data_IF_013775124602
#
_entry.id   IF_013775124602
#
_cell.length_a   1.000
_cell.length_b   1.000
_cell.length_c   1.000
_cell.angle_alpha   90.00
_cell.angle_beta   90.00
_cell.angle_gamma   90.00
#
_symmetry.space_group_name_H-M   'P 1'
#
loop_
_entity.id
_entity.type
_entity.pdbx_description
1 polymer ?
#
# COMPACT_ATOMS: atom_id res chain seq x y z
N UNK A 1 4.82 -25.31 -1.89
CA UNK A 1 4.25 -24.14 -1.96
C UNK A 1 5.25 -23.27 -2.16
N UNK A 2 6.62 -23.15 -1.62
CA UNK A 2 7.66 -22.64 -1.46
C UNK A 2 8.18 -22.32 -3.07
N UNK A 3 8.26 -23.11 -3.89
CA UNK A 3 8.63 -23.54 -5.23
C UNK A 3 8.12 -22.79 -5.88
N UNK A 4 7.05 -22.30 -5.97
CA UNK A 4 5.99 -21.77 -6.83
C UNK A 4 5.63 -20.35 -6.92
N UNK A 5 5.91 -20.18 -5.48
CA UNK A 5 5.46 -18.53 -5.50
C UNK A 5 7.19 -17.41 -5.48
N UNK A 6 7.94 -17.65 -5.44
CA UNK A 6 9.12 -17.11 -4.62
C UNK A 6 10.30 -16.54 -5.92
N UNK A 7 10.08 -17.18 -6.93
CA UNK A 7 10.52 -17.05 -8.13
C UNK A 7 10.57 -15.89 -9.28
N UNK A 8 8.57 -16.38 -9.35
CA UNK A 8 7.83 -15.20 -9.87
C UNK A 8 7.51 -14.37 -9.49
N UNK A 9 7.47 -13.93 -8.47
CA UNK A 9 7.39 -12.59 -7.43
C UNK A 9 8.78 -11.83 -7.57
N UNK A 10 9.54 -12.18 -6.91
CA UNK A 10 11.28 -11.72 -7.03
C UNK A 10 11.30 -11.52 -8.96
N UNK A 11 11.03 -12.02 -9.35
CA UNK A 11 11.14 -11.81 -11.45
C UNK A 11 10.05 -10.51 -11.47
N UNK A 12 8.94 -10.52 -11.02
CA UNK A 12 8.03 -9.37 -10.94
C UNK A 12 8.45 -8.52 -10.64
N UNK A 13 9.05 -8.44 -9.44
CA UNK A 13 9.32 -6.95 -8.57
C UNK A 13 10.43 -6.44 -8.99
N UNK A 14 11.88 -7.41 -9.57
CA UNK A 14 12.81 -6.82 -10.16
C UNK A 14 12.41 -6.17 -11.49
N UNK A 15 11.67 -6.94 -12.11
CA UNK A 15 11.61 -5.66 -13.63
C UNK A 15 10.80 -4.51 -13.73
N UNK A 16 9.78 -4.38 -12.02
CA UNK A 16 8.93 -3.29 -11.92
C UNK A 16 9.89 -2.33 -11.31
N UNK A 17 11.21 -2.66 -10.61
CA UNK A 17 12.13 -2.07 -10.13
C UNK A 17 13.17 -1.44 -11.46
N UNK A 18 13.11 -1.99 -12.28
CA UNK A 18 13.70 -1.48 -13.54
C UNK A 18 13.12 -0.92 -14.34
N UNK A 19 11.61 -0.97 -14.59
CA UNK A 19 10.95 -0.04 -15.03
C UNK A 19 10.57 1.25 -14.49
N UNK A 20 11.08 1.52 -12.96
CA UNK A 20 11.30 2.18 -12.03
C UNK A 20 12.17 3.36 -12.30
N UNK A 21 12.87 2.20 -12.77
CA UNK A 21 14.61 3.79 -12.32
C UNK A 21 15.14 3.77 -13.48
N UNK A 22 14.47 3.30 -14.58
CA UNK A 22 14.56 3.78 -15.95
C UNK A 22 13.97 4.84 -16.92
N UNK A 23 12.07 5.17 -16.08
CA UNK A 23 11.20 5.91 -16.55
C UNK A 23 10.45 6.59 -15.81
N UNK A 24 10.91 6.86 -14.27
CA UNK A 24 10.78 7.46 -13.64
C UNK A 24 10.36 9.01 -14.06
N UNK A 25 10.64 9.36 -15.26
CA UNK A 25 9.79 10.96 -15.34
C UNK A 25 9.16 11.02 -16.73
N UNK A 26 8.51 9.78 -17.33
CA UNK A 26 7.20 9.96 -18.31
C UNK A 26 6.54 8.56 -18.01
N UNK A 27 6.33 8.22 -16.60
CA UNK A 27 5.52 6.23 -17.02
C UNK A 27 4.29 6.48 -16.74
N UNK A 28 3.06 6.82 -17.83
CA UNK A 28 2.04 6.37 -17.68
C UNK A 28 1.38 5.22 -17.19
N UNK A 29 2.39 4.38 -17.36
CA UNK A 29 2.29 2.84 -17.27
C UNK A 29 2.41 2.82 -15.45
N UNK A 30 3.26 3.32 -14.71
CA UNK A 30 4.15 3.34 -13.31
C UNK A 30 2.63 2.82 -12.97
N UNK A 31 1.17 3.58 -12.53
CA UNK A 31 0.11 3.04 -11.61
C UNK A 31 0.15 1.84 -12.17
N UNK A 32 -0.69 1.65 -13.43
CA UNK A 32 -1.36 -0.16 -13.95
C UNK A 32 -0.20 -0.99 -13.36
N UNK A 33 1.23 -0.49 -13.49
CA UNK A 33 2.05 -1.73 -13.37
C UNK A 33 2.60 -1.68 -11.56
N UNK A 34 2.09 -0.83 -10.62
CA UNK A 34 1.81 -1.19 -9.39
C UNK A 34 0.67 -1.60 -9.22
N UNK A 35 -0.80 -1.52 -10.12
CA UNK A 35 -1.93 -2.14 -9.63
C UNK A 35 -1.65 -3.94 -9.75
N UNK A 36 -1.16 -4.17 -10.72
CA UNK A 36 -0.29 -5.59 -11.15
C UNK A 36 0.44 -6.15 -10.25
N UNK A 37 1.37 -5.24 -9.79
CA UNK A 37 2.04 -5.93 -8.68
C UNK A 37 1.62 -6.31 -7.25
N UNK A 38 1.06 -5.59 -6.92
CA UNK A 38 0.26 -5.39 -5.71
C UNK A 38 -0.76 -6.52 -5.94
N UNK A 39 -1.43 -7.14 -6.76
CA UNK A 39 -2.59 -7.55 -7.03
C UNK A 39 -1.62 -9.44 -7.08
N UNK A 40 -1.10 -9.17 -8.21
CA UNK A 40 -0.24 -10.63 -8.24
C UNK A 40 0.92 -11.21 -7.04
N UNK A 41 1.76 -9.84 -6.87
CA UNK A 41 2.86 -9.85 -5.86
C UNK A 41 2.49 -10.32 -4.54
N UNK A 42 1.30 -9.22 -4.25
CA UNK A 42 1.40 -9.56 -3.02
C UNK A 42 -0.22 -9.52 -2.16
N UNK A 43 -1.44 -8.95 -2.87
CA UNK A 43 -2.96 -9.51 -2.54
C UNK A 43 -2.91 -10.97 -2.61
N UNK A 44 -3.00 -11.73 -3.60
CA UNK A 44 -3.34 -13.12 -4.26
C UNK A 44 -2.79 -14.04 -3.40
N UNK A 45 -1.32 -13.41 -2.43
CA UNK A 45 -0.95 -14.53 -1.91
C UNK A 45 -1.33 -14.96 -0.81
N UNK A 46 -1.91 -12.81 0.19
CA UNK A 46 -2.49 -12.66 1.45
C UNK A 46 -3.57 -13.60 1.67
N UNK A 47 -4.56 -13.35 0.01
CA UNK A 47 -6.18 -14.12 0.41
C UNK A 47 -5.74 -15.58 0.50
N UNK A 48 -4.89 -15.88 -0.06
CA UNK A 48 -4.78 -17.77 -0.16
C UNK A 48 -4.63 -17.79 1.08
N UNK A 49 -3.58 -17.22 1.80
CA UNK A 49 -3.10 -17.88 3.24
C UNK A 49 -4.30 -17.25 3.96
N UNK A 50 -5.09 -16.83 3.63
CA UNK A 50 -6.53 -16.06 4.46
C UNK A 50 -7.45 -17.30 4.87
N UNK A 51 -7.76 -18.05 3.32
CA UNK A 51 -8.51 -19.04 3.36
C UNK A 51 -7.43 -20.39 3.45
N UNK A 52 -6.61 -20.42 3.27
CA UNK A 52 -5.75 -21.35 4.08
C UNK A 52 -5.69 -21.58 6.03
N UNK A 53 -5.92 -20.51 6.35
CA UNK A 53 -5.44 -20.00 7.93
C UNK A 53 -7.08 -20.47 8.53
N UNK A 54 -8.67 -20.88 7.73
CA UNK A 54 -9.58 -21.04 8.17
C UNK A 54 -9.58 -23.01 8.54
N UNK A 55 -8.59 -23.90 7.46
CA UNK A 55 -8.35 -24.98 7.57
C UNK A 55 -7.84 -25.41 9.01
N UNK A 56 -7.99 -26.70 9.47
CA UNK A 56 -7.25 -27.29 10.97
C UNK A 56 -5.87 -27.40 10.65
N UNK A 57 -5.78 -27.37 9.46
CA UNK A 57 -4.02 -28.07 9.87
C UNK A 57 -3.18 -26.70 8.57
N UNK A 58 -3.87 -25.82 9.27
CA UNK A 58 -2.70 -24.64 9.22
C UNK A 58 -1.33 -24.37 9.96
N UNK A 59 -0.20 -24.79 9.38
CA UNK A 59 0.68 -24.77 10.35
C UNK A 59 1.68 -23.75 10.99
N UNK A 60 2.67 -23.62 11.67
CA UNK A 60 3.28 -22.16 12.12
C UNK A 60 4.69 -21.83 10.87
N UNK A 61 5.08 -23.23 10.20
CA UNK A 61 5.82 -22.14 9.11
C UNK A 61 4.73 -21.59 8.04
N UNK A 62 3.51 -22.25 7.72
CA UNK A 62 2.74 -21.14 7.01
C UNK A 62 2.69 -19.53 7.66
N UNK A 63 2.54 -19.77 8.74
CA UNK A 63 2.29 -18.66 9.33
C UNK A 63 3.98 -17.45 9.68
N UNK A 64 4.91 -18.26 9.88
CA UNK A 64 5.80 -18.22 9.36
C UNK A 64 6.35 -17.18 7.47
N UNK A 65 5.94 -17.95 6.72
CA UNK A 65 6.12 -17.95 5.81
C UNK A 65 4.91 -16.59 5.28
N UNK A 66 3.89 -16.04 5.40
CA UNK A 66 3.12 -14.95 5.32
C UNK A 66 3.56 -14.14 6.07
N UNK A 67 4.38 -13.96 7.21
CA UNK A 67 4.81 -13.06 7.96
C UNK A 67 5.87 -12.56 7.05
N UNK A 68 6.56 -13.20 6.76
CA UNK A 68 8.12 -12.79 5.74
C UNK A 68 7.51 -12.10 4.60
N UNK A 69 6.70 -13.15 3.90
CA UNK A 69 6.15 -11.85 2.65
C UNK A 69 5.29 -10.68 2.67
N UNK A 70 4.19 -10.49 4.01
CA UNK A 70 3.86 -9.50 4.26
C UNK A 70 5.08 -7.93 4.80
N UNK A 71 6.37 -8.99 5.50
CA UNK A 71 7.49 -7.73 5.58
C UNK A 71 8.28 -7.56 4.26
N UNK A 72 8.59 -8.61 3.20
CA UNK A 72 9.59 -8.26 2.11
C UNK A 72 8.43 -7.01 1.26
N UNK A 73 7.08 -7.39 1.24
CA UNK A 73 6.12 -6.45 0.31
C UNK A 73 6.17 -5.37 0.81
N UNK A 74 6.08 -4.96 2.44
CA UNK A 74 5.89 -3.78 2.64
C UNK A 74 7.28 -2.88 2.63
N UNK A 75 8.62 -3.67 2.43
CA UNK A 75 9.66 -3.04 2.27
C UNK A 75 9.96 -2.64 0.70
N UNK A 76 9.39 -3.63 -0.11
CA UNK A 76 9.03 -3.22 -1.60
C UNK A 76 8.60 -1.93 -1.88
N UNK A 77 7.52 -1.89 -1.51
CA UNK A 77 6.43 -0.50 -1.38
C UNK A 77 6.90 0.97 -0.84
N UNK A 78 7.50 0.39 0.12
CA UNK A 78 8.22 1.54 0.79
C UNK A 78 9.62 1.89 0.54
N UNK A 79 9.95 1.13 -0.36
CA UNK A 79 11.88 1.52 -0.92
C UNK A 79 11.07 2.15 -2.84
N UNK A 80 9.42 2.32 -2.95
CA UNK A 80 9.07 2.51 -4.57
C UNK A 80 8.20 3.66 -3.58
N UNK A 81 7.93 3.84 -2.85
CA UNK A 81 7.88 5.77 -2.09
C UNK A 81 8.72 6.71 -1.72
N UNK A 82 10.17 5.78 -1.20
CA UNK A 82 11.11 6.88 -1.13
C UNK A 82 11.88 6.91 -2.45
N UNK A 83 11.62 6.40 -3.60
CA UNK A 83 12.26 6.63 -4.78
C UNK A 83 10.87 7.79 -5.57
N UNK A 84 10.42 7.67 -5.04
CA UNK A 84 8.91 8.50 -5.68
C UNK A 84 9.50 10.83 -4.59
N UNK A 85 9.35 10.22 -3.32
CA UNK A 85 9.85 11.18 -2.78
C UNK A 85 11.16 12.03 -2.83
N UNK A 86 12.42 10.62 -3.13
CA UNK A 86 13.26 12.21 -3.23
C UNK A 86 13.35 12.49 -4.77
N UNK A 87 12.16 12.40 -5.52
CA UNK A 87 11.78 13.27 -6.87
C UNK A 87 10.77 14.18 -6.43
N UNK A 88 10.19 14.07 -5.70
CA UNK A 88 8.71 15.18 -5.26
C UNK A 88 9.67 15.88 -3.73
N UNK A 89 9.31 17.22 -4.02
CA UNK A 89 9.56 17.98 -2.46
C UNK A 89 8.67 17.96 -1.77
N UNK A 90 8.00 16.89 -0.79
CA UNK A 90 7.02 16.41 -0.02
C UNK A 90 7.48 17.27 1.03
N UNK A 91 8.37 18.19 1.31
CA UNK A 91 8.99 18.74 2.19
C UNK A 91 8.64 19.69 2.35
N UNK A 92 7.97 20.69 1.33
CA UNK A 92 7.41 22.16 1.09
C UNK A 92 6.02 22.36 0.78
N UNK A 93 5.06 21.76 1.27
CA UNK A 93 3.94 21.67 0.78
C UNK A 93 2.87 21.96 2.20
N UNK A 94 3.56 22.46 3.06
CA UNK A 94 2.96 22.59 4.08
C UNK A 94 2.30 24.29 4.53
N UNK A 95 1.89 25.19 3.18
CA UNK A 95 1.36 26.31 3.13
C UNK A 95 0.56 26.16 1.04
N UNK A 96 -0.49 26.26 1.13
CA UNK A 96 -0.91 27.00 0.10
C UNK A 96 -0.32 27.47 -0.86
N UNK A 97 -0.20 26.29 -1.99
CA UNK A 97 0.86 26.58 -3.35
C UNK A 97 -0.41 26.25 -4.56
N UNK A 98 -1.64 26.84 -4.68
CA UNK A 98 -2.31 26.51 -6.09
C UNK A 98 -1.71 27.52 -6.89
N UNK A 99 -1.52 26.70 -7.81
CA UNK A 99 -1.10 27.61 -9.00
C UNK A 99 0.09 28.00 -9.48
N UNK A 100 0.77 27.08 -10.60
CA UNK A 100 1.82 27.81 -11.43
C UNK A 100 1.76 27.23 -12.61
N UNK A 101 1.69 27.62 -14.07
CA UNK A 101 1.50 26.98 -15.49
C UNK A 101 2.84 26.49 -15.61
N UNK A 102 3.13 25.08 -16.32
CA UNK A 102 4.31 25.19 -17.06
C UNK A 102 3.68 23.49 -17.72
N UNK A 103 3.37 23.74 -18.73
CA UNK A 103 2.34 22.39 -19.59
C UNK A 103 2.96 21.15 -19.68
N UNK A 104 4.34 20.66 -19.54
CA UNK A 104 5.07 19.04 -20.10
C UNK A 104 5.30 18.61 -18.28
N UNK A 105 5.45 19.34 -17.18
CA UNK A 105 6.40 19.37 -15.96
C UNK A 105 4.73 18.52 -15.22
N UNK A 106 3.81 18.81 -15.30
CA UNK A 106 2.10 18.64 -14.62
C UNK A 106 2.07 17.40 -15.15
N UNK A 107 2.07 16.98 -16.38
CA UNK A 107 1.98 15.48 -16.49
C UNK A 107 2.83 13.84 -15.71
N UNK A 108 3.64 14.03 -15.61
CA UNK A 108 4.84 13.89 -14.66
C UNK A 108 4.67 13.57 -13.56
N UNK A 109 4.66 15.28 -12.62
CA UNK A 109 4.05 15.04 -11.14
C UNK A 109 3.07 14.40 -10.94
N UNK A 110 1.56 14.30 -11.67
CA UNK A 110 0.47 14.03 -11.54
C UNK A 110 0.47 12.16 -11.45
N UNK A 111 1.27 11.89 -12.61
CA UNK A 111 1.80 10.46 -12.22
C UNK A 111 2.36 9.66 -11.09
N UNK A 112 3.62 10.79 -10.59
CA UNK A 112 4.21 10.12 -9.42
C UNK A 112 3.32 10.85 -8.17
N UNK A 113 2.54 11.62 -8.25
CA UNK A 113 1.21 11.58 -7.55
C UNK A 113 0.26 10.36 -7.29
N UNK A 114 -0.05 9.83 -8.20
CA UNK A 114 -1.14 8.87 -8.24
C UNK A 114 -0.35 7.78 -7.78
N UNK A 115 0.86 7.47 -8.60
CA UNK A 115 1.86 5.75 -7.76
C UNK A 115 2.09 6.12 -6.17
N UNK A 116 2.49 7.60 -5.45
CA UNK A 116 2.91 7.88 -4.40
C UNK A 116 1.44 7.23 -3.67
N UNK A 117 0.40 8.00 -4.07
CA UNK A 117 -1.21 7.44 -3.37
C UNK A 117 -1.35 6.13 -3.10
N UNK A 118 -1.06 5.22 -4.51
CA UNK A 118 -1.30 3.99 -4.50
C UNK A 118 -0.40 3.16 -3.54
N UNK A 119 1.21 3.38 -3.27
CA UNK A 119 2.05 3.21 -2.55
C UNK A 119 1.40 3.35 -1.10
N UNK A 120 1.19 4.07 -0.77
CA UNK A 120 0.60 4.80 0.53
C UNK A 120 -0.53 3.77 1.07
N UNK A 121 -1.59 3.66 0.14
CA UNK A 121 -2.89 2.73 0.54
C UNK A 121 -1.99 1.31 0.14
N UNK A 122 -1.21 0.81 -0.07
CA UNK A 122 -0.95 -0.38 -0.13
C UNK A 122 0.09 -0.65 1.11
N UNK A 123 0.69 -0.25 1.40
CA UNK A 123 1.49 -0.05 3.27
C UNK A 123 0.50 0.07 4.10
N UNK A 124 -0.47 0.45 3.63
CA UNK A 124 -1.82 0.90 4.84
C UNK A 124 -2.33 -0.94 4.92
N UNK A 125 -2.46 -1.12 3.63
CA UNK A 125 -3.06 -2.37 3.62
C UNK A 125 -2.16 -3.41 3.98
N UNK A 126 -1.31 -3.17 3.77
CA UNK A 126 0.15 -4.61 4.21
C UNK A 126 0.50 -4.85 6.16
N UNK A 127 0.27 -2.97 6.57
CA UNK A 127 0.13 -2.87 7.78
C UNK A 127 -1.19 -4.00 8.25
N UNK A 128 -2.39 -3.61 8.11
CA UNK A 128 -3.25 -4.01 8.26
C UNK A 128 -3.27 -5.30 8.50
N UNK A 129 -2.95 -6.07 7.77
CA UNK A 129 -2.95 -7.40 7.29
C UNK A 129 -2.23 -8.18 8.39
N UNK A 130 -0.95 -7.33 9.07
CA UNK A 130 -0.09 -7.93 9.95
C UNK A 130 -0.96 -8.45 11.03
N UNK A 131 -2.10 -7.35 11.12
CA UNK A 131 -2.65 -7.59 12.63
C UNK A 131 -3.66 -8.59 12.42
N UNK A 132 -3.93 -9.38 11.39
CA UNK A 132 -4.02 -10.44 11.00
C UNK A 132 -3.70 -11.90 11.34
N UNK A 133 -2.71 -11.29 10.73
CA UNK A 133 -1.29 -13.08 10.53
C UNK A 133 -0.04 -13.02 11.86
N UNK A 134 0.39 -11.75 12.46
CA UNK A 134 1.28 -11.51 12.92
C UNK A 134 0.56 -11.15 15.05
N UNK A 135 0.77 -12.58 15.61
CA UNK A 135 0.15 -13.04 17.14
C UNK A 135 1.48 -12.06 17.59
N UNK A 136 0.77 -11.16 18.90
CA UNK A 136 2.02 -11.07 19.63
C UNK A 136 2.46 -9.07 19.37
N UNK A 137 2.39 -8.99 18.42
CA UNK A 137 2.35 -7.30 17.67
C UNK A 137 1.46 -6.44 18.74
N UNK A 138 2.32 -5.44 19.10
CA UNK A 138 1.17 -4.25 19.99
C UNK A 138 0.05 -3.67 18.88
N UNK A 139 -1.20 -4.43 18.92
CA UNK A 139 -1.95 -4.63 18.08
C UNK A 139 -2.41 -2.67 17.58
N UNK A 140 -2.73 -2.01 19.25
CA UNK A 140 -2.75 -0.60 19.03
C UNK A 140 -1.78 0.17 18.36
N UNK A 141 -0.52 -0.29 18.61
CA UNK A 141 0.71 0.27 17.65
C UNK A 141 0.61 0.24 16.41
N UNK A 142 0.38 -1.12 15.37
CA UNK A 142 0.00 -1.30 14.19
C UNK A 142 -1.42 -0.84 13.45
N UNK A 143 -2.21 -0.82 14.38
CA UNK A 143 -3.66 -0.04 14.10
C UNK A 143 -3.23 1.57 13.77
N UNK A 144 -2.60 1.93 15.07
CA UNK A 144 -1.94 3.51 14.34
C UNK A 144 -1.14 3.77 13.29
N UNK A 145 -0.43 2.51 13.11
CA UNK A 145 0.44 3.29 11.30
C UNK A 145 -0.49 2.84 10.49
N UNK A 146 -1.11 1.41 10.23
CA UNK A 146 -2.16 1.54 9.10
C UNK A 146 -2.88 3.01 9.11
N UNK A 147 -3.59 3.13 10.04
CA UNK A 147 -4.47 4.74 9.82
C UNK A 147 -3.48 5.69 9.73
N UNK A 148 -2.05 5.91 10.13
CA UNK A 148 -1.31 7.08 9.23
C UNK A 148 -1.16 7.00 7.88
N UNK A 149 -1.17 5.67 7.38
CA UNK A 149 -0.57 5.27 6.00
C UNK A 149 -2.03 5.78 5.10
N UNK A 150 -3.36 5.21 5.42
CA UNK A 150 -4.54 5.78 4.88
C UNK A 150 -4.56 7.41 4.46
N UNK A 151 -4.32 8.12 6.02
CA UNK A 151 -4.58 9.47 6.24
C UNK A 151 -3.03 10.00 5.37
N UNK A 152 -2.16 9.58 5.07
CA UNK A 152 -1.05 10.20 4.08
C UNK A 152 -1.61 10.07 2.87
N UNK A 153 -2.41 9.10 2.53
CA UNK A 153 -2.60 8.88 0.95
C UNK A 153 -3.70 9.79 0.75
N UNK A 154 -4.64 10.15 1.78
CA UNK A 154 -5.83 11.56 1.65
C UNK A 154 -5.29 12.83 1.27
N UNK A 155 -3.74 12.90 2.51
CA UNK A 155 -3.60 13.84 1.99
C UNK A 155 -2.84 14.27 0.53
N UNK A 156 -2.41 13.34 -0.36
CA UNK A 156 -1.68 13.49 -1.35
C UNK A 156 -3.16 13.36 -2.09
N UNK A 157 -4.23 12.47 -2.01
CA UNK A 157 -5.30 12.83 -3.49
C UNK A 157 -6.84 12.44 -2.07
N UNK A 158 -7.71 13.82 -1.78
CA UNK A 158 -8.36 13.46 -0.66
C UNK A 158 -9.62 13.20 -1.28
N UNK A 159 -9.86 12.90 -2.95
CA UNK A 159 -10.62 12.62 -4.00
C UNK A 159 -11.14 11.23 -3.97
N UNK A 160 -10.09 10.33 -3.57
CA UNK A 160 -10.03 8.85 -3.93
C UNK A 160 -11.28 8.19 -2.17
N UNK A 161 -11.89 7.42 -2.91
CA UNK A 161 -12.38 6.63 -1.90
C UNK A 161 -11.94 5.84 -1.20
N UNK A 162 -11.10 5.11 -1.52
CA UNK A 162 -10.99 3.51 -1.18
C UNK A 162 -9.75 3.88 0.38
N UNK A 163 -9.46 4.83 0.60
CA UNK A 163 -8.79 4.98 2.28
C UNK A 163 -9.82 5.30 3.02
N UNK A 164 -10.82 6.20 2.85
CA UNK A 164 -12.12 5.96 3.81
C UNK A 164 -12.67 4.86 3.87
N UNK A 165 -12.97 3.80 2.66
CA UNK A 165 -13.40 2.34 3.19
C UNK A 165 -12.49 1.77 4.11
N UNK A 166 -11.49 1.94 4.13
CA UNK A 166 -9.73 1.13 4.81
C UNK A 166 -10.01 1.96 6.54
N UNK A 167 -10.23 3.45 6.34
CA UNK A 167 -10.85 3.87 7.77
C UNK A 167 -11.56 3.47 8.28
N UNK A 168 -12.50 3.10 7.83
CA UNK A 168 -14.06 2.98 8.61
C UNK A 168 -14.00 1.69 9.03
N UNK A 169 -13.05 0.44 8.19
CA UNK A 169 -13.08 -0.98 8.42
C UNK A 169 -12.23 -1.27 9.94
N UNK A 170 -10.68 -0.13 9.83
CA UNK A 170 -10.11 0.03 10.95
C UNK A 170 -11.02 0.32 11.99
N UNK A 171 -11.93 1.50 12.31
CA UNK A 171 -12.65 2.25 12.84
C UNK A 171 -13.48 1.24 13.04
N UNK A 172 -14.48 0.01 12.44
CA UNK A 172 -15.26 -0.94 13.00
C UNK A 172 -14.99 -2.02 13.40
N UNK A 173 -14.02 -2.45 13.87
CA UNK A 173 -13.45 -3.54 14.33
C UNK A 173 -13.21 -2.85 16.17
N UNK A 174 -13.33 -1.78 15.69
CA UNK A 174 -13.06 -1.54 17.84
C UNK A 174 -14.87 -1.13 17.86
N UNK A 175 -15.91 -0.42 17.27
CA UNK A 175 -16.83 -0.11 17.71
C UNK A 175 -17.49 0.44 16.37
N UNK A 176 -18.64 0.29 16.16
CA UNK A 176 -19.51 0.71 15.01
C UNK A 176 -20.16 2.02 15.56
N UNK A 177 -19.37 2.97 15.71
CA UNK A 177 -19.02 4.34 16.31
C UNK A 177 -19.35 5.81 15.27
N UNK A 178 -20.18 6.54 15.53
CA UNK A 178 -20.21 7.45 14.41
C UNK A 178 -18.67 7.75 13.60
N UNK A 179 -17.62 7.51 14.19
CA UNK A 179 -16.46 7.88 13.32
C UNK A 179 -16.44 6.72 12.10
N UNK A 180 -16.61 5.25 12.05
CA UNK A 180 -16.72 4.59 10.50
C UNK A 180 -18.25 4.73 10.22
N UNK A 181 -18.89 5.39 10.41
CA UNK A 181 -20.30 5.84 9.87
C UNK A 181 -19.97 6.83 9.08
N UNK A 182 -18.82 8.16 9.73
CA UNK A 182 -18.46 9.40 9.14
C UNK A 182 -17.21 8.72 7.39
N UNK A 183 -16.50 7.78 8.11
CA UNK A 183 -15.62 7.76 6.90
C UNK A 183 -16.21 6.92 6.18
N UNK A 184 -17.56 5.60 6.05
CA UNK A 184 -18.23 5.40 5.01
C UNK A 184 -18.98 6.20 4.16
N UNK A 185 -19.59 7.40 4.55
CA UNK A 185 -20.49 8.72 4.13
C UNK A 185 -19.48 9.20 3.32
N UNK A 186 -17.93 9.35 3.36
CA UNK A 186 -16.84 10.11 2.12
C UNK A 186 -16.41 8.90 1.61
N UNK A 187 -17.03 7.70 1.66
CA UNK A 187 -16.25 6.85 0.69
C UNK A 187 -17.48 6.89 -0.61
#
# INVERSE_FOLDING_TARGET
MEDVFLPTLVGLRSKLQDILKSNLEDNQYLSGALDITWRKGSYEVIHLCKNLRKNPTWTQTQASLIKSHLTQSFGYFQNILNLLDSNLDFQHQNEYGFLSSEGNKTTTKVNKKKAAFKCLVFLGDLTRYQLEFCDGQNKEQVTRLSKKFYQMSLSVDPTHGQPFNQLAALSGSQCYGLIAVYYYLRW
#
